data_IF_473058275289
#
_entry.id   IF_473058275289
#
_cell.length_a   1.000
_cell.length_b   1.000
_cell.length_c   1.000
_cell.angle_alpha   90.00
_cell.angle_beta   90.00
_cell.angle_gamma   90.00
#
_symmetry.space_group_name_H-M   'P 1'
#
loop_
_entity.id
_entity.type
_entity.pdbx_description
1 polymer ?
#
# COMPACT_ATOMS: atom_id res chain seq x y z
N UNK A 1 64.32 -16.68 34.23
CA UNK A 1 62.74 -16.43 33.39
C UNK A 1 61.88 -16.92 34.78
N UNK A 2 60.63 -16.11 34.84
CA UNK A 2 59.61 -16.33 35.56
C UNK A 2 58.30 -17.30 34.99
N UNK A 3 57.90 -17.67 35.69
CA UNK A 3 56.68 -19.13 35.08
C UNK A 3 55.33 -18.06 35.08
N UNK A 4 54.83 -18.27 34.07
CA UNK A 4 53.48 -17.77 33.18
C UNK A 4 52.60 -18.78 34.22
N UNK A 5 51.90 -18.09 35.01
CA UNK A 5 50.03 -18.47 35.22
C UNK A 5 49.64 -18.70 34.28
N UNK A 6 48.80 -19.71 34.40
CA UNK A 6 47.08 -19.74 33.46
C UNK A 6 46.42 -18.95 34.62
N UNK A 7 45.34 -18.18 33.96
CA UNK A 7 44.15 -18.11 34.61
C UNK A 7 43.11 -17.96 33.57
N UNK A 8 42.22 -19.30 33.68
CA UNK A 8 40.95 -19.61 33.57
C UNK A 8 40.08 -18.01 33.90
N UNK A 9 39.31 -17.30 33.05
CA UNK A 9 38.20 -16.13 33.89
C UNK A 9 37.13 -16.21 33.35
N UNK A 10 36.12 -17.13 33.36
CA UNK A 10 34.51 -16.96 33.07
C UNK A 10 34.40 -15.63 33.33
N UNK A 11 33.88 -14.78 32.20
CA UNK A 11 32.83 -14.16 32.46
C UNK A 11 31.35 -14.21 31.49
N UNK A 12 30.49 -14.72 32.10
CA UNK A 12 29.08 -14.28 31.97
C UNK A 12 28.96 -13.40 31.58
N UNK A 13 28.34 -13.48 30.06
CA UNK A 13 27.63 -12.54 29.31
C UNK A 13 26.95 -12.76 29.52
N UNK A 14 25.96 -11.94 30.41
CA UNK A 14 24.24 -11.52 30.41
C UNK A 14 23.94 -11.50 28.92
N UNK A 15 23.46 -12.78 28.04
CA UNK A 15 22.58 -12.80 26.50
C UNK A 15 20.99 -11.74 26.96
N UNK A 16 21.25 -10.76 26.54
CA UNK A 16 20.22 -10.19 25.76
C UNK A 16 19.23 -10.90 24.89
N UNK A 17 17.96 -10.95 25.06
CA UNK A 17 17.72 -11.95 24.00
C UNK A 17 17.51 -11.35 22.87
N UNK A 18 18.10 -12.11 21.36
CA UNK A 18 17.96 -11.41 20.44
C UNK A 18 16.54 -10.86 19.97
N UNK A 19 16.47 -9.64 19.42
CA UNK A 19 15.08 -9.42 19.39
C UNK A 19 14.75 -10.49 18.41
N UNK A 20 13.60 -11.72 17.96
CA UNK A 20 13.38 -12.33 17.29
C UNK A 20 12.80 -12.00 15.39
N UNK A 21 13.45 -12.65 14.41
CA UNK A 21 13.04 -12.13 13.61
C UNK A 21 11.17 -11.66 13.17
N UNK A 22 10.78 -12.68 13.68
CA UNK A 22 9.42 -12.34 13.65
C UNK A 22 8.49 -11.15 14.66
N UNK A 23 9.25 -10.92 15.50
CA UNK A 23 9.40 -9.88 16.83
C UNK A 23 9.50 -8.42 15.91
N UNK A 24 10.34 -8.27 14.58
CA UNK A 24 10.79 -7.24 14.03
C UNK A 24 9.77 -7.29 12.77
N UNK A 25 9.36 -8.45 12.59
CA UNK A 25 8.13 -8.33 11.37
C UNK A 25 6.98 -7.78 11.79
N UNK A 26 6.52 -7.80 12.85
CA UNK A 26 5.22 -7.59 13.65
C UNK A 26 5.46 -6.50 13.73
N UNK A 27 6.30 -5.88 14.78
CA UNK A 27 6.63 -4.16 14.61
C UNK A 27 6.65 -3.19 12.96
N UNK A 28 7.18 -3.54 11.67
CA UNK A 28 6.91 -3.80 10.77
C UNK A 28 5.27 -3.12 10.26
N UNK A 29 4.75 -4.68 10.68
CA UNK A 29 3.29 -4.54 9.99
C UNK A 29 2.37 -4.03 11.04
N UNK A 30 2.52 -4.06 12.47
CA UNK A 30 1.90 -2.94 13.25
C UNK A 30 2.08 -1.91 12.93
N UNK A 31 3.41 -1.35 12.74
CA UNK A 31 3.62 0.22 12.53
C UNK A 31 3.32 0.83 10.91
N UNK A 32 3.47 -0.19 9.91
CA UNK A 32 2.24 0.02 8.46
C UNK A 32 0.63 0.20 8.81
N UNK A 33 0.26 -0.69 9.57
CA UNK A 33 -1.52 -1.02 9.98
C UNK A 33 -2.05 0.58 11.02
N UNK A 34 -0.96 0.84 11.99
CA UNK A 34 -0.64 1.90 12.86
C UNK A 34 -0.68 3.36 12.34
N UNK A 35 -0.10 3.28 10.35
CA UNK A 35 0.14 4.30 10.18
C UNK A 35 -1.31 4.58 8.75
N UNK A 36 -1.51 3.31 8.80
CA UNK A 36 -2.41 3.11 7.32
C UNK A 36 -4.09 3.80 8.32
N UNK A 37 -4.44 3.15 9.31
CA UNK A 37 -4.78 3.83 10.65
C UNK A 37 -5.30 5.17 10.87
N UNK A 38 -4.00 5.77 11.16
CA UNK A 38 -3.85 7.52 11.33
C UNK A 38 -4.17 8.10 9.79
N UNK A 39 -4.00 7.70 9.26
CA UNK A 39 -4.38 8.08 8.03
C UNK A 39 -5.98 8.11 7.55
N UNK A 40 -6.44 7.18 8.15
CA UNK A 40 -7.96 6.67 8.23
C UNK A 40 -8.48 7.87 8.75
N UNK A 41 -8.40 7.88 10.26
CA UNK A 41 -8.62 8.48 11.25
C UNK A 41 -8.67 9.96 10.98
N UNK A 42 -7.25 10.77 10.27
CA UNK A 42 -7.20 11.68 9.97
C UNK A 42 -7.89 12.26 8.61
N UNK A 43 -9.06 11.42 7.74
CA UNK A 43 -9.82 12.04 6.50
C UNK A 43 -11.49 11.89 7.61
N UNK A 44 -11.35 11.23 9.16
CA UNK A 44 -12.67 11.43 9.43
C UNK A 44 -12.94 13.11 10.49
N UNK A 45 -11.71 13.71 9.98
CA UNK A 45 -11.97 15.15 11.14
C UNK A 45 -11.32 16.16 10.40
N UNK A 46 -11.65 16.29 9.08
CA UNK A 46 -11.28 17.80 8.68
C UNK A 46 -12.19 18.19 7.74
N UNK A 47 -13.45 19.14 8.34
CA UNK A 47 -13.87 20.20 8.14
C UNK A 47 -13.20 21.39 7.84
N UNK A 48 -12.19 21.37 7.12
CA UNK A 48 -10.98 22.81 6.64
C UNK A 48 -10.30 22.57 5.23
N UNK A 49 -11.35 23.48 4.68
CA UNK A 49 -10.96 23.20 3.21
C UNK A 49 -9.65 24.38 2.91
N UNK A 50 -8.21 24.30 3.24
CA UNK A 50 -7.19 25.08 2.55
C UNK A 50 -5.85 24.03 3.02
N UNK A 51 -5.35 23.44 1.98
CA UNK A 51 -3.76 23.52 1.53
C UNK A 51 -3.40 23.12 0.26
N UNK A 52 -2.90 24.06 -0.49
CA UNK A 52 -2.00 23.76 -1.63
C UNK A 52 -1.20 23.24 -1.13
N UNK A 53 -0.59 22.11 -1.61
CA UNK A 53 0.61 21.20 -1.99
C UNK A 53 0.85 21.30 -2.91
N UNK A 54 1.81 21.92 -3.44
CA UNK A 54 2.67 22.51 -5.15
C UNK A 54 2.07 21.21 -5.83
N UNK A 55 1.59 21.11 -7.57
CA UNK A 55 1.83 20.36 -7.98
C UNK A 55 2.51 20.32 -8.55
N UNK A 56 3.62 19.38 -8.44
CA UNK A 56 4.89 18.78 -9.61
C UNK A 56 4.28 17.78 -9.95
N UNK A 57 3.76 17.75 -10.84
CA UNK A 57 3.53 16.67 -12.04
C UNK A 57 4.30 15.91 -12.31
N UNK A 58 4.46 14.67 -11.35
CA UNK A 58 5.49 13.55 -11.75
C UNK A 58 4.82 12.55 -12.93
N UNK A 59 5.52 12.35 -14.08
CA UNK A 59 4.91 11.30 -14.84
C UNK A 59 3.79 10.47 -14.66
N UNK A 60 3.88 9.78 -13.09
CA UNK A 60 2.61 9.23 -12.62
C UNK A 60 1.46 9.43 -12.30
N UNK A 61 1.66 10.72 -12.44
CA UNK A 61 0.20 11.82 -11.95
C UNK A 61 -0.81 11.29 -13.19
N UNK A 62 -0.95 10.73 -14.14
CA UNK A 62 -1.77 10.06 -15.53
C UNK A 62 -2.55 9.10 -15.18
N UNK A 63 -2.17 8.18 -14.48
CA UNK A 63 -2.89 6.73 -13.65
C UNK A 63 -3.92 7.36 -12.42
N UNK A 64 -5.14 7.46 -12.35
CA UNK A 64 -5.70 8.12 -11.33
C UNK A 64 -5.96 7.59 -10.21
N UNK A 65 -5.32 7.58 -9.26
CA UNK A 65 -5.14 7.03 -7.66
C UNK A 65 -6.43 5.93 -7.62
N UNK A 66 -6.22 4.63 -7.58
CA UNK A 66 -6.65 3.73 -7.51
C UNK A 66 -7.79 3.89 -6.16
N UNK A 67 -7.20 3.92 -5.17
CA UNK A 67 -7.57 4.29 -3.54
C UNK A 67 -8.47 5.16 -3.72
N UNK A 68 -8.03 6.47 -4.27
CA UNK A 68 -8.51 8.07 -4.00
C UNK A 68 -10.04 7.61 -5.04
N UNK A 69 -10.06 7.09 -5.92
CA UNK A 69 -11.13 6.21 -6.93
C UNK A 69 -12.17 5.61 -5.88
N UNK A 70 -11.68 4.80 -5.34
CA UNK A 70 -12.32 3.78 -4.21
C UNK A 70 -13.09 4.48 -3.20
N UNK A 71 -12.31 5.69 -2.63
CA UNK A 71 -12.41 5.68 -1.17
C UNK A 71 -14.01 7.26 -1.75
N UNK A 72 -13.79 7.25 -2.79
CA UNK A 72 -14.95 8.61 -3.37
C UNK A 72 -16.51 7.74 -2.89
N UNK A 73 -16.46 6.77 -3.91
CA UNK A 73 -17.59 5.59 -3.99
C UNK A 73 -17.79 5.28 -2.71
N UNK A 74 -16.92 5.23 -2.29
CA UNK A 74 -17.01 4.54 -0.21
C UNK A 74 -17.78 5.77 0.64
N UNK A 75 -17.12 6.97 0.49
CA UNK A 75 -17.71 7.90 1.33
C UNK A 75 -19.41 9.01 0.58
N UNK A 76 -19.40 8.31 -0.77
CA UNK A 76 -20.28 8.60 -1.07
C UNK A 76 -21.82 8.00 -0.71
N UNK A 77 -22.74 9.05 -0.67
CA UNK A 77 -24.18 8.64 -0.37
C UNK A 77 -24.96 7.95 -1.82
N UNK A 78 -23.86 7.34 -2.41
CA UNK A 78 -24.72 6.17 -3.81
C UNK A 78 -24.97 5.17 -2.58
N UNK A 79 -26.93 4.25 -3.37
CA UNK A 79 -27.08 3.38 -3.22
C UNK A 79 -26.13 2.27 -3.28
N UNK A 80 -26.04 1.26 -2.95
CA UNK A 80 -25.16 0.17 -2.78
C UNK A 80 -25.70 -0.83 -3.92
N UNK A 81 -26.26 -0.78 -4.08
CA UNK A 81 -27.06 -1.17 -6.08
C UNK A 81 -26.87 -0.41 -7.47
N UNK A 82 -26.51 0.84 -6.70
CA UNK A 82 -26.38 1.93 -7.80
C UNK A 82 -24.75 2.63 -7.92
N UNK A 83 -23.85 1.56 -7.23
CA UNK A 83 -22.27 1.99 -6.48
C UNK A 83 -21.98 1.48 -7.79
N UNK A 84 -21.63 0.64 -8.20
CA UNK A 84 -20.99 -0.23 -9.82
C UNK A 84 -21.73 0.80 -10.70
N UNK A 85 -22.68 1.07 -11.38
CA UNK A 85 -22.93 1.72 -12.60
C UNK A 85 -22.78 3.28 -12.28
N UNK A 86 -22.69 3.91 -11.08
CA UNK A 86 -22.05 5.52 -11.18
C UNK A 86 -20.23 5.62 -11.31
N UNK A 87 -19.65 4.13 -10.65
CA UNK A 87 -18.93 4.18 -10.70
C UNK A 87 -17.83 4.22 -11.98
N UNK A 88 -18.21 2.96 -12.63
CA UNK A 88 -17.95 2.72 -13.97
C UNK A 88 -18.44 3.71 -14.88
N UNK A 89 -19.46 4.47 -14.75
CA UNK A 89 -19.97 5.75 -15.50
C UNK A 89 -19.15 6.84 -15.54
N UNK A 90 -18.19 7.05 -14.17
CA UNK A 90 -17.22 8.33 -14.24
C UNK A 90 -16.01 7.64 -14.81
N UNK A 91 -16.01 6.32 -15.04
CA UNK A 91 -14.39 5.81 -15.63
C UNK A 91 -13.68 6.76 -16.92
N UNK A 92 -12.69 7.01 -17.54
CA UNK A 92 -12.41 7.58 -18.46
C UNK A 92 -10.81 6.94 -19.12
N UNK A 93 -10.83 7.45 -20.51
CA UNK A 93 -9.30 6.84 -21.17
C UNK A 93 -9.49 5.28 -21.04
N UNK A 94 -8.46 5.09 -20.55
CA UNK A 94 -7.56 3.78 -20.35
C UNK A 94 -9.01 2.76 -19.47
N UNK A 95 -9.15 3.55 -18.11
CA UNK A 95 -9.97 2.80 -17.43
C UNK A 95 -11.45 2.65 -18.11
N UNK A 96 -11.76 2.95 -19.38
CA UNK A 96 -13.38 3.14 -19.63
C UNK A 96 -12.79 1.91 -20.86
N UNK A 97 -11.75 2.45 -21.43
CA UNK A 97 -11.67 1.28 -22.58
C UNK A 97 -11.46 -0.10 -21.78
N UNK A 98 -11.22 -0.43 -20.87
CA UNK A 98 -10.54 -1.72 -20.05
C UNK A 98 -12.20 -2.02 -19.28
N UNK A 99 -12.78 -1.13 -18.83
CA UNK A 99 -14.26 -1.77 -18.74
C UNK A 99 -15.31 -1.92 -19.50
N UNK A 100 -14.83 -1.38 -20.93
CA UNK A 100 -16.10 -2.01 -21.92
C UNK A 100 -15.82 -3.60 -22.42
N UNK A 101 -13.86 -3.26 -22.43
CA UNK A 101 -13.48 -4.98 -22.56
C UNK A 101 -14.04 -5.83 -21.65
N UNK A 102 -14.12 -6.01 -20.49
CA UNK A 102 -14.56 -6.33 -19.01
C UNK A 102 -15.97 -6.63 -19.61
N UNK A 103 -16.72 -5.63 -19.65
CA UNK A 103 -18.10 -5.93 -20.23
C UNK A 103 -18.60 -6.73 -21.41
N UNK A 104 -17.80 -6.55 -22.07
CA UNK A 104 -18.04 -7.33 -23.87
C UNK A 104 -18.56 -8.39 -24.17
N UNK A 105 -17.86 -9.69 -23.25
CA UNK A 105 -18.76 -10.89 -23.17
C UNK A 105 -19.78 -11.28 -21.93
N UNK A 106 -19.69 -10.32 -21.09
CA UNK A 106 -20.85 -10.92 -19.95
C UNK A 106 -22.12 -9.67 -20.59
N UNK A 107 -22.30 -8.58 -21.17
CA UNK A 107 -22.86 -7.59 -21.53
C UNK A 107 -23.27 -6.90 -20.27
N UNK A 108 -23.05 -5.62 -20.76
CA UNK A 108 -23.31 -4.35 -19.74
C UNK A 108 -23.86 -4.26 -18.41
N UNK A 109 -25.53 -4.78 -18.69
CA UNK A 109 -26.18 -5.05 -17.40
C UNK A 109 -25.68 -6.22 -16.71
N UNK A 110 -25.29 -7.11 -17.23
CA UNK A 110 -24.86 -8.16 -16.08
C UNK A 110 -23.64 -7.65 -15.10
N UNK A 111 -22.56 -7.19 -16.29
CA UNK A 111 -21.40 -6.37 -16.02
C UNK A 111 -21.83 -5.19 -14.70
N UNK A 112 -22.87 -4.09 -14.77
CA UNK A 112 -23.13 -3.67 -13.63
C UNK A 112 -23.88 -4.19 -12.22
N UNK A 113 -24.48 -5.63 -12.62
CA UNK A 113 -25.05 -6.19 -11.88
C UNK A 113 -23.87 -7.08 -10.65
N UNK A 114 -22.53 -6.89 -10.79
CA UNK A 114 -21.54 -6.87 -9.77
C UNK A 114 -21.61 -6.97 -8.24
N UNK A 115 -20.96 -7.85 -7.67
CA UNK A 115 -20.71 -6.99 -6.47
C UNK A 115 -20.15 -5.65 -6.22
N UNK A 116 -19.85 -4.88 -5.37
CA UNK A 116 -18.84 -3.38 -5.47
C UNK A 116 -17.41 -3.85 -4.85
N UNK A 117 -17.35 -5.04 -3.97
CA UNK A 117 -16.17 -5.93 -3.81
C UNK A 117 -15.73 -6.61 -5.39
N UNK A 118 -16.27 -6.89 -6.03
CA UNK A 118 -15.97 -8.14 -7.18
C UNK A 118 -15.25 -6.71 -7.97
N UNK A 119 -15.86 -5.21 -8.03
CA UNK A 119 -15.51 -4.48 -8.61
C UNK A 119 -14.00 -3.88 -8.53
N UNK A 120 -13.78 -3.92 -7.04
CA UNK A 120 -12.64 -3.30 -6.09
C UNK A 120 -11.35 -4.31 -6.47
N UNK A 121 -11.87 -5.35 -6.67
CA UNK A 121 -10.97 -6.80 -6.59
C UNK A 121 -10.48 -6.76 -7.89
N UNK A 122 -11.21 -6.00 -9.10
CA UNK A 122 -10.61 -6.39 -10.78
C UNK A 122 -10.20 -5.07 -10.90
N UNK A 123 -10.36 -3.78 -10.56
CA UNK A 123 -9.40 -2.44 -10.47
C UNK A 123 -8.05 -2.67 -9.95
N UNK A 124 -8.34 -3.50 -8.16
CA UNK A 124 -6.99 -3.55 -7.85
C UNK A 124 -6.00 -4.36 -8.44
N UNK A 125 -6.46 -5.56 -9.44
CA UNK A 125 -5.84 -6.83 -9.98
C UNK A 125 -5.30 -5.58 -10.59
N UNK A 126 -5.77 -4.64 -11.55
CA UNK A 126 -5.70 -3.86 -12.91
C UNK A 126 -4.40 -2.76 -12.81
N UNK A 127 -4.97 -1.84 -11.56
CA UNK A 127 -4.27 -1.01 -11.30
C UNK A 127 -3.38 -1.07 -10.03
N UNK A 128 -3.46 -2.16 -9.21
CA UNK A 128 -2.17 -2.44 -8.00
C UNK A 128 -1.94 -3.76 -8.39
N UNK A 129 -1.48 -4.15 -9.17
CA UNK A 129 -1.09 -5.55 -9.20
C UNK A 129 0.11 -6.00 -8.19
N UNK A 130 -0.48 -7.34 -7.89
CA UNK A 130 0.14 -7.73 -6.62
C UNK A 130 1.73 -8.17 -7.08
N UNK A 131 1.67 -8.75 -8.31
CA UNK A 131 3.52 -9.05 -8.91
C UNK A 131 4.00 -7.60 -8.67
N UNK A 132 3.75 -6.33 -8.64
CA UNK A 132 4.72 -5.31 -8.87
C UNK A 132 4.84 -5.10 -7.47
N UNK A 133 3.92 -4.98 -6.56
CA UNK A 133 3.74 -4.58 -5.23
C UNK A 133 4.39 -6.04 -4.58
N UNK A 134 4.84 -7.10 -4.45
CA UNK A 134 5.80 -7.82 -4.64
C UNK A 134 7.22 -7.72 -4.67
N UNK A 135 7.62 -7.46 -5.65
CA UNK A 135 8.87 -7.05 -5.98
C UNK A 135 9.63 -5.93 -5.67
N UNK A 136 8.39 -5.13 -5.40
CA UNK A 136 8.84 -3.54 -4.22
C UNK A 136 9.17 -4.27 -2.91
N UNK A 137 7.92 -4.97 -2.26
CA UNK A 137 8.31 -5.45 -1.21
C UNK A 137 9.62 -6.36 -0.79
N UNK A 138 9.73 -7.30 -1.95
CA UNK A 138 11.48 -7.73 -2.00
C UNK A 138 12.37 -7.01 -2.11
N UNK A 139 12.15 -5.66 -2.11
CA UNK A 139 13.37 -5.04 -3.02
C UNK A 139 13.46 -4.02 -1.70
N UNK A 140 12.26 -4.05 -0.73
CA UNK A 140 12.35 -3.61 0.51
C UNK A 140 13.13 -4.26 1.63
N UNK A 141 12.75 -5.17 1.40
CA UNK A 141 13.78 -6.62 2.65
C UNK A 141 14.27 -7.02 2.53
N UNK A 142 14.65 -6.78 1.50
CA UNK A 142 16.81 -6.60 0.50
C UNK A 142 17.12 -5.52 1.15
N UNK A 143 16.82 -4.66 0.98
CA UNK A 143 17.13 -3.13 1.44
C UNK A 143 17.46 -3.12 3.08
N UNK A 144 16.62 -3.25 3.88
CA UNK A 144 16.18 -3.43 5.83
C UNK A 144 17.30 -4.41 5.76
N UNK A 145 17.41 -5.54 5.03
CA UNK A 145 18.47 -6.34 5.08
C UNK A 145 20.30 -5.50 4.86
N UNK A 146 20.21 -5.16 3.83
CA UNK A 146 21.25 -5.21 2.93
C UNK A 146 22.42 -3.50 3.75
N UNK A 147 21.34 -2.82 3.88
CA UNK A 147 22.26 -1.66 4.87
C UNK A 147 21.13 -0.53 5.13
N UNK A 148 20.96 0.17 5.57
CA UNK A 148 19.55 1.40 6.32
C UNK A 148 19.79 2.43 5.25
N UNK A 149 19.59 2.49 3.85
CA UNK A 149 19.82 3.38 3.62
C UNK A 149 18.22 4.47 3.38
N UNK A 150 17.78 5.14 4.13
CA UNK A 150 16.89 5.78 4.41
C UNK A 150 16.28 6.48 3.12
N UNK A 151 17.34 7.06 2.01
CA UNK A 151 16.85 7.67 0.69
C UNK A 151 16.53 6.27 -0.02
N UNK A 152 16.76 5.14 0.01
CA UNK A 152 15.86 3.69 -0.97
C UNK A 152 14.98 3.37 -0.04
N UNK A 153 14.85 3.51 1.20
CA UNK A 153 13.63 2.94 1.80
C UNK A 153 12.40 4.29 1.21
N UNK A 154 12.73 5.28 1.16
CA UNK A 154 11.54 6.85 1.05
C UNK A 154 10.78 6.28 -0.22
N UNK A 155 11.95 6.02 -0.97
CA UNK A 155 12.00 5.64 -2.56
C UNK A 155 10.69 4.73 -2.72
N UNK A 156 11.01 3.57 -2.07
CA UNK A 156 10.49 2.36 -2.02
C UNK A 156 8.50 2.28 -1.76
N UNK A 157 9.07 3.10 -0.52
CA UNK A 157 7.60 3.61 0.72
C UNK A 157 7.04 4.49 -0.56
N UNK A 158 7.19 5.11 -1.44
CA UNK A 158 6.69 6.55 -2.00
C UNK A 158 5.93 5.37 -2.95
N UNK A 159 7.32 4.65 -4.03
CA UNK A 159 6.58 3.81 -5.11
C UNK A 159 5.31 2.94 -4.65
N UNK A 160 5.62 2.05 -3.46
CA UNK A 160 3.99 0.97 -2.87
C UNK A 160 3.16 2.17 -2.88
N UNK A 161 2.96 3.36 -2.21
CA UNK A 161 1.82 4.47 -2.23
C UNK A 161 1.41 4.88 -2.75
N UNK A 162 2.40 4.97 -4.18
CA UNK A 162 1.75 5.09 -5.32
C UNK A 162 1.22 4.23 -6.54
N UNK A 163 1.14 3.07 -6.63
CA UNK A 163 0.95 1.72 -6.92
C UNK A 163 -0.51 2.18 -6.43
N UNK A 164 -0.76 1.91 -5.15
CA UNK A 164 -1.93 1.76 -4.49
C UNK A 164 -2.96 2.58 -3.89
#
# INVERSE_FOLDING_TARGET
MPPKRSSTSIASASEVPAMDQVAIRQLISDGIAAALEALAATMENTDNPNRNLGSKETPVAKRGNYKEFISLFSRSKCAKEDRVTFATGTLTNDALSWWHAYAQPIGIEQANKIAWTELKGLLANKYCPRTEIKKIEEEFYNLVIKENDLKTYIRIFQELALLC
#
